data_IF_189136344378
#
_entry.id   IF_189136344378
#
_cell.length_a   1.000
_cell.length_b   1.000
_cell.length_c   1.000
_cell.angle_alpha   90.00
_cell.angle_beta   90.00
_cell.angle_gamma   90.00
#
_symmetry.space_group_name_H-M   'P 1'
#
loop_
_entity.id
_entity.type
_entity.pdbx_description
1 polymer ?
#
# COMPACT_ATOMS: atom_id res chain seq x y z
N UNK A 1 -20.61 7.93 3.56
CA UNK A 1 -21.84 8.69 3.07
C UNK A 1 -22.95 7.53 3.05
N UNK A 2 -22.25 6.48 2.36
CA UNK A 2 -23.12 5.26 1.81
C UNK A 2 -23.49 4.23 3.09
N UNK A 3 -23.10 4.66 4.46
CA UNK A 3 -22.78 3.63 5.63
C UNK A 3 -24.08 3.35 5.86
N UNK A 4 -25.25 4.23 5.81
CA UNK A 4 -26.46 4.12 6.03
C UNK A 4 -27.41 2.75 5.40
N UNK A 5 -26.43 2.17 3.97
CA UNK A 5 -27.15 0.81 3.88
C UNK A 5 -26.65 -0.23 4.48
N UNK A 6 -27.39 -1.70 4.19
CA UNK A 6 -27.14 -2.77 4.46
C UNK A 6 -26.14 -3.17 5.21
N UNK A 7 -25.08 -3.56 5.95
CA UNK A 7 -23.57 -3.93 6.14
C UNK A 7 -23.46 -4.99 4.98
N UNK A 8 -24.27 -6.15 4.38
CA UNK A 8 -24.15 -6.81 3.17
C UNK A 8 -23.90 -6.07 2.01
N UNK A 9 -24.72 -5.09 1.42
CA UNK A 9 -24.89 -3.82 0.38
C UNK A 9 -23.39 -3.71 0.47
N UNK A 10 -23.28 -2.90 1.62
CA UNK A 10 -21.52 -2.45 1.76
C UNK A 10 -20.63 -3.11 1.95
N UNK A 11 -20.51 -4.21 2.08
CA UNK A 11 -19.47 -5.33 2.02
C UNK A 11 -19.38 -5.64 0.34
N UNK A 12 -20.46 -6.06 -0.64
CA UNK A 12 -20.23 -5.86 -1.85
C UNK A 12 -19.28 -4.77 -2.26
N UNK A 13 -20.23 -3.91 -2.17
CA UNK A 13 -19.48 -2.29 -2.84
C UNK A 13 -18.25 -1.93 -2.73
N UNK A 14 -17.95 -2.11 -1.41
CA UNK A 14 -16.42 -1.91 -1.09
C UNK A 14 -15.55 -3.08 -1.75
N UNK A 15 -16.06 -4.41 -1.94
CA UNK A 15 -15.49 -5.06 -2.46
C UNK A 15 -14.99 -4.82 -3.94
N UNK A 16 -16.42 -4.48 -4.38
CA UNK A 16 -16.12 -4.35 -6.01
C UNK A 16 -15.19 -3.03 -6.15
N UNK A 17 -15.56 -1.90 -5.29
CA UNK A 17 -14.61 -0.69 -5.32
C UNK A 17 -12.99 -1.08 -5.06
N UNK A 18 -12.61 -1.94 -4.63
CA UNK A 18 -11.63 -2.31 -4.08
C UNK A 18 -10.46 -2.73 -5.09
N UNK A 19 -11.40 -3.94 -5.38
CA UNK A 19 -11.31 -4.91 -6.57
C UNK A 19 -11.05 -4.06 -7.96
N UNK A 20 -11.95 -2.42 -8.81
CA UNK A 20 -11.99 -2.12 -9.55
C UNK A 20 -10.58 -0.98 -9.61
N UNK A 21 -10.87 -0.31 -8.27
CA UNK A 21 -8.99 0.02 -7.74
C UNK A 21 -8.23 -0.41 -7.90
N UNK A 22 -8.16 -1.99 -7.66
CA UNK A 22 -6.58 -2.25 -7.64
C UNK A 22 -6.44 -2.97 -9.08
N UNK A 23 -7.40 -3.63 -9.84
CA UNK A 23 -7.19 -3.70 -11.24
C UNK A 23 -7.07 -2.42 -12.18
N UNK A 24 -7.02 -1.31 -11.99
CA UNK A 24 -7.14 -0.04 -12.43
C UNK A 24 -5.61 0.50 -12.45
N UNK A 25 -5.07 0.12 -11.00
CA UNK A 25 -3.82 0.87 -10.84
C UNK A 25 -2.53 -0.18 -11.17
N UNK A 26 -2.52 -1.30 -10.32
CA UNK A 26 -1.95 -2.56 -10.79
C UNK A 26 -1.08 -2.28 -11.94
N UNK A 27 -1.96 -3.11 -13.25
CA UNK A 27 -1.47 -2.75 -14.59
C UNK A 27 -0.69 -2.26 -14.64
N UNK A 28 -1.01 -0.21 -14.68
CA UNK A 28 -0.16 0.64 -14.53
C UNK A 28 1.43 0.69 -14.11
N UNK A 29 0.98 0.49 -12.92
CA UNK A 29 2.59 0.68 -12.07
C UNK A 29 3.42 -0.69 -12.21
N UNK A 30 2.63 -2.16 -12.91
CA UNK A 30 3.68 -3.19 -13.39
C UNK A 30 4.39 -2.54 -14.55
N UNK A 31 3.52 -2.06 -15.75
CA UNK A 31 4.16 -1.66 -17.17
C UNK A 31 5.13 -0.72 -16.73
N UNK A 32 5.12 -0.07 -15.90
CA UNK A 32 5.97 1.67 -15.67
C UNK A 32 7.19 0.77 -14.96
N UNK A 33 7.06 -0.46 -14.12
CA UNK A 33 8.47 -1.56 -13.12
C UNK A 33 9.05 -2.06 -14.05
N UNK A 34 8.18 -2.65 -15.00
CA UNK A 34 8.50 -3.53 -16.12
C UNK A 34 9.89 -2.91 -17.19
N UNK A 35 9.41 -1.56 -17.02
CA UNK A 35 9.92 -0.67 -18.35
C UNK A 35 11.25 0.05 -17.54
N UNK A 36 11.40 0.24 -16.48
CA UNK A 36 12.03 0.71 -15.25
C UNK A 36 12.91 -0.22 -14.91
N UNK A 37 12.90 -2.02 -15.35
CA UNK A 37 13.46 -2.58 -14.82
C UNK A 37 14.22 -3.17 -16.14
N UNK A 38 13.66 -3.01 -17.19
CA UNK A 38 14.38 -2.97 -18.76
C UNK A 38 15.10 -2.07 -19.17
N UNK A 39 15.14 -0.70 -18.31
CA UNK A 39 16.17 -0.09 -18.53
C UNK A 39 17.05 0.57 -18.03
N UNK A 40 18.65 -0.01 -17.97
CA UNK A 40 19.73 0.51 -17.22
C UNK A 40 20.42 1.88 -16.91
N UNK A 41 19.75 2.66 -17.99
CA UNK A 41 20.00 4.08 -17.56
C UNK A 41 19.47 5.01 -16.48
N UNK A 42 20.73 5.52 -15.42
CA UNK A 42 20.46 6.03 -14.31
C UNK A 42 19.49 7.11 -14.47
N UNK A 43 19.43 8.18 -15.59
CA UNK A 43 18.85 9.44 -15.66
C UNK A 43 17.27 9.16 -15.62
N UNK A 44 16.84 8.06 -16.53
CA UNK A 44 15.73 7.62 -16.90
C UNK A 44 14.75 7.22 -15.22
N UNK A 45 15.89 6.30 -14.42
CA UNK A 45 14.89 5.96 -13.04
C UNK A 45 15.08 7.33 -12.32
N UNK A 46 15.81 7.92 -12.20
CA UNK A 46 15.53 9.32 -11.74
C UNK A 46 14.40 10.07 -11.80
N UNK A 47 14.25 9.60 -13.33
CA UNK A 47 12.74 10.40 -13.75
C UNK A 47 10.91 9.52 -13.74
N UNK A 48 11.51 8.35 -13.62
CA UNK A 48 10.29 7.40 -13.57
C UNK A 48 9.63 6.94 -12.18
N UNK A 49 10.88 7.07 -11.13
CA UNK A 49 10.92 6.69 -9.62
C UNK A 49 9.71 7.70 -9.14
N UNK A 50 9.41 8.87 -9.22
CA UNK A 50 8.66 9.87 -8.92
C UNK A 50 6.90 8.98 -9.52
N UNK A 51 7.27 9.30 -10.82
CA UNK A 51 6.22 9.14 -10.96
C UNK A 51 5.43 7.84 -10.65
N UNK A 52 6.20 6.48 -10.35
CA UNK A 52 5.98 5.55 -10.06
C UNK A 52 4.63 5.32 -8.21
N UNK A 53 6.08 6.29 -7.62
CA UNK A 53 5.78 6.41 -6.50
C UNK A 53 4.30 7.47 -6.26
N UNK A 54 4.30 8.55 -7.19
CA UNK A 54 2.88 9.25 -7.61
C UNK A 54 1.33 8.07 -7.61
N UNK A 55 1.66 7.13 -8.62
CA UNK A 55 0.71 6.09 -9.11
C UNK A 55 0.80 5.12 -7.52
N UNK A 56 1.39 4.81 -6.74
CA UNK A 56 1.12 4.64 -5.45
C UNK A 56 0.51 4.98 -4.11
N UNK A 57 0.62 6.44 -4.66
CA UNK A 57 0.15 7.65 -3.58
C UNK A 57 -1.71 7.81 -4.01
N UNK A 58 -1.66 7.71 -5.70
CA UNK A 58 -2.40 8.02 -5.76
C UNK A 58 -4.27 6.50 -5.92
N UNK A 59 -3.62 5.80 -5.90
CA UNK A 59 -3.59 4.38 -5.64
C UNK A 59 -4.53 3.76 -4.25
N UNK A 60 -3.78 4.63 -3.45
CA UNK A 60 -3.84 5.00 -1.87
C UNK A 60 -4.90 5.91 -2.17
N UNK A 61 -4.63 6.75 -2.62
CA UNK A 61 -5.96 7.84 -2.46
C UNK A 61 -7.07 7.30 -3.06
N UNK A 62 -7.58 6.84 -3.67
CA UNK A 62 -8.86 5.98 -4.04
C UNK A 62 -8.97 4.82 -3.49
N UNK A 63 -8.22 4.31 -2.46
CA UNK A 63 -8.19 3.64 -1.51
C UNK A 63 -9.22 4.60 0.04
N UNK A 64 -8.69 5.44 0.41
CA UNK A 64 -8.92 6.44 1.13
C UNK A 64 -10.67 7.18 0.79
N UNK A 65 -10.41 6.88 -0.48
CA UNK A 65 -12.30 7.72 -1.02
C UNK A 65 -12.95 6.77 -0.93
N UNK A 66 -13.03 5.48 -0.92
CA UNK A 66 -13.71 4.53 -0.84
C UNK A 66 -14.15 3.78 0.47
N UNK A 67 -13.31 4.17 1.30
CA UNK A 67 -13.46 4.28 3.15
C UNK A 67 -14.18 5.47 3.45
N UNK A 68 -13.90 6.45 3.01
CA UNK A 68 -14.75 7.65 3.45
C UNK A 68 -16.54 7.48 2.55
N UNK A 69 -16.23 6.99 1.92
CA UNK A 69 -17.67 6.89 0.71
C UNK A 69 -18.55 6.03 1.94
N UNK A 70 -17.93 4.29 2.06
CA UNK A 70 -18.40 3.25 2.65
C UNK A 70 -18.56 3.30 4.16
N UNK A 71 -17.81 3.71 4.91
CA UNK A 71 -17.38 3.18 6.31
C UNK A 71 -17.98 4.82 7.01
N UNK A 72 -18.12 3.95 8.61
CA UNK A 72 -18.26 5.06 9.29
C UNK A 72 -17.22 5.52 10.33
N UNK A 73 -15.96 5.47 9.80
CA UNK A 73 -14.86 5.25 10.91
C UNK A 73 -14.71 7.00 11.39
N UNK A 74 -14.38 7.63 12.51
CA UNK A 74 -13.94 8.29 13.23
C UNK A 74 -12.32 7.60 13.77
N UNK A 75 -11.49 9.04 13.35
CA UNK A 75 -9.78 8.69 13.24
C UNK A 75 -9.80 9.71 14.58
N UNK A 76 -9.54 9.11 15.85
CA UNK A 76 -9.01 10.09 16.56
C UNK A 76 -7.48 9.74 16.69
N UNK A 77 -6.23 10.76 16.06
CA UNK A 77 -5.14 10.43 16.04
C UNK A 77 -4.42 11.55 16.33
N UNK A 78 -3.35 11.46 17.14
CA UNK A 78 -2.46 12.67 17.66
C UNK A 78 -0.87 12.56 16.43
N UNK A 79 -0.25 13.50 17.20
CA UNK A 79 1.05 13.88 16.81
C UNK A 79 1.52 13.75 15.01
N UNK A 80 0.45 13.17 14.00
CA UNK A 80 0.88 13.23 12.42
C UNK A 80 1.34 14.27 11.82
N UNK A 81 0.32 15.38 12.31
CA UNK A 81 0.58 16.74 11.84
C UNK A 81 1.72 17.24 12.05
N UNK A 82 2.55 16.51 12.95
CA UNK A 82 4.00 17.04 13.28
C UNK A 82 4.94 16.23 12.34
N UNK A 83 4.99 15.62 11.67
CA UNK A 83 5.89 14.59 10.77
C UNK A 83 6.26 15.46 10.05
N UNK A 84 7.31 16.18 9.73
CA UNK A 84 8.42 16.07 8.73
C UNK A 84 8.37 15.56 7.10
N UNK A 85 7.91 16.10 6.04
CA UNK A 85 7.10 14.67 5.06
C UNK A 85 8.42 14.42 4.46
N UNK A 86 9.61 15.72 4.37
CA UNK A 86 11.29 14.55 4.06
C UNK A 86 11.92 13.99 5.29
N UNK A 87 11.48 12.81 5.50
CA UNK A 87 12.33 12.04 6.46
C UNK A 87 12.62 10.89 6.39
N UNK A 88 12.92 10.15 7.41
CA UNK A 88 13.35 8.71 7.48
C UNK A 88 12.63 7.81 8.62
N UNK A 89 11.65 7.16 8.12
CA UNK A 89 10.43 6.92 9.32
C UNK A 89 10.60 5.30 9.24
N UNK A 90 11.15 4.72 10.71
CA UNK A 90 10.29 3.79 10.72
C UNK A 90 8.97 3.38 11.88
N UNK A 91 8.05 3.33 10.78
CA UNK A 91 6.62 2.72 11.86
C UNK A 91 6.77 2.04 12.35
N UNK A 92 6.88 1.55 13.80
CA UNK A 92 6.20 0.24 14.36
C UNK A 92 4.30 0.94 14.98
N UNK A 93 3.71 -0.44 15.07
CA UNK A 93 2.83 -0.64 15.28
C UNK A 93 2.45 -2.03 16.03
N UNK A 94 1.24 -1.89 16.82
CA UNK A 94 0.91 -3.42 16.98
C UNK A 94 -0.04 -3.83 15.64
N UNK A 95 -0.26 -5.34 15.81
CA UNK A 95 -1.17 -5.74 14.72
C UNK A 95 -2.37 -6.16 14.89
N UNK A 96 -3.84 -5.89 14.75
CA UNK A 96 -4.82 -6.46 15.26
C UNK A 96 -5.50 -6.96 13.84
N UNK A 97 -5.36 -6.58 12.66
CA UNK A 97 -6.17 -6.80 11.43
C UNK A 97 -5.39 -6.77 10.10
N UNK A 98 -5.61 -7.47 9.06
CA UNK A 98 -5.52 -6.75 7.61
C UNK A 98 -5.90 -5.53 7.60
N UNK A 99 -6.64 -4.97 7.76
CA UNK A 99 -7.03 -3.91 7.87
C UNK A 99 -6.37 -3.03 8.44
N UNK A 100 -5.64 -2.95 9.04
CA UNK A 100 -4.21 -1.85 9.35
C UNK A 100 -3.48 -1.32 8.73
N UNK A 101 -3.35 -2.11 7.07
CA UNK A 101 -2.85 -1.67 6.12
C UNK A 101 -3.58 -0.25 5.55
N UNK A 102 -4.60 -0.62 5.34
CA UNK A 102 -5.46 0.52 4.82
C UNK A 102 -5.49 1.75 5.87
N UNK A 103 -5.49 1.50 7.14
CA UNK A 103 -5.48 2.37 8.63
C UNK A 103 -3.96 3.46 7.99
N UNK A 104 -3.16 2.73 8.17
CA UNK A 104 -1.82 3.48 7.89
C UNK A 104 -1.63 3.82 6.85
N UNK A 105 -1.95 3.47 5.47
CA UNK A 105 -1.88 4.24 4.15
C UNK A 105 -2.90 5.56 4.30
N UNK A 106 -3.85 5.11 4.78
CA UNK A 106 -4.92 6.46 4.95
C UNK A 106 -4.20 7.77 5.12
N UNK A 107 -3.60 7.42 6.71
CA UNK A 107 -3.48 8.00 7.90
C UNK A 107 -1.89 8.85 7.20
N UNK A 108 -0.89 8.13 6.68
CA UNK A 108 0.30 8.55 6.44
C UNK A 108 0.92 8.95 5.32
N UNK A 109 0.06 8.44 4.07
CA UNK A 109 0.34 8.73 2.97
C UNK A 109 -0.05 10.37 2.81
N UNK A 110 1.32 11.19 1.60
CA UNK A 110 1.15 12.43 1.62
C UNK A 110 1.80 13.25 2.88
N UNK A 111 2.03 12.80 4.23
CA UNK A 111 2.43 12.90 5.54
C UNK A 111 3.81 12.57 5.71
N UNK A 112 3.87 11.06 5.29
CA UNK A 112 5.48 10.69 4.89
C UNK A 112 5.67 10.08 3.73
N UNK A 113 7.40 9.62 3.66
CA UNK A 113 7.41 8.95 2.38
C UNK A 113 6.63 8.00 2.50
N UNK A 114 6.28 6.99 1.30
CA UNK A 114 5.57 6.10 0.94
C UNK A 114 6.04 5.21 2.05
N UNK A 115 4.85 4.47 2.70
CA UNK A 115 4.84 3.42 3.09
C UNK A 115 5.08 2.11 2.71
N UNK A 116 6.29 1.55 3.03
CA UNK A 116 6.72 -0.05 3.05
C UNK A 116 6.59 -0.59 3.82
N UNK A 117 6.09 -2.15 3.86
CA UNK A 117 5.62 -3.11 4.74
C UNK A 117 6.80 -4.09 5.09
N UNK A 118 7.10 -4.74 5.66
CA UNK A 118 7.96 -5.99 5.65
C UNK A 118 6.72 -7.52 5.04
N UNK A 119 6.99 -7.37 4.04
CA UNK A 119 6.13 -8.42 3.90
C UNK A 119 6.24 -10.58 3.92
N UNK A 120 5.41 -10.84 4.34
CA UNK A 120 6.02 -12.77 4.52
C UNK A 120 6.65 -12.89 2.86
N UNK A 121 7.64 -13.50 2.92
CA UNK A 121 8.13 -13.99 1.75
C UNK A 121 6.68 -14.42 0.74
N UNK A 122 5.63 -15.71 1.07
CA UNK A 122 5.11 -15.70 0.54
C UNK A 122 4.09 -15.11 -0.32
N UNK A 123 4.16 -13.84 0.31
CA UNK A 123 2.73 -12.62 -0.18
C UNK A 123 3.47 -12.53 -1.98
N UNK A 124 4.48 -13.03 -2.12
CA UNK A 124 5.09 -12.40 -3.76
C UNK A 124 3.91 -13.01 -4.60
N UNK A 125 3.27 -14.77 -4.30
CA UNK A 125 3.04 -15.33 -5.09
C UNK A 125 0.97 -14.79 -5.37
N UNK A 126 1.28 -14.12 -4.68
CA UNK A 126 -0.90 -13.26 -4.10
C UNK A 126 -1.02 -12.49 -5.82
N UNK A 127 -1.91 -13.10 -6.43
CA UNK A 127 -1.72 -12.57 -7.98
C UNK A 127 -2.05 -11.03 -7.81
N UNK A 128 -1.75 -10.92 -8.78
CA UNK A 128 -1.95 -8.97 -8.99
C UNK A 128 -1.01 -8.24 -7.71
N UNK A 129 -1.45 -8.02 -6.26
CA UNK A 129 -0.73 -7.70 -5.19
C UNK A 129 0.76 -8.04 -5.54
N UNK A 130 1.22 -9.32 -5.17
CA UNK A 130 2.71 -9.64 -5.47
C UNK A 130 3.42 -9.16 -6.13
N UNK A 131 3.13 -8.69 -7.87
CA UNK A 131 3.46 -7.89 -8.59
C UNK A 131 3.64 -6.60 -8.10
N UNK A 132 2.98 -5.83 -7.69
CA UNK A 132 2.44 -4.38 -7.26
C UNK A 132 3.15 -4.37 -6.29
N UNK A 133 3.53 -5.18 -4.73
CA UNK A 133 4.27 -5.39 -3.96
C UNK A 133 6.32 -5.16 -4.31
N UNK A 134 6.09 -5.79 -5.53
CA UNK A 134 7.67 -6.13 -6.09
C UNK A 134 8.16 -5.14 -6.97
N UNK A 135 7.17 -4.01 -7.66
CA UNK A 135 7.54 -2.80 -8.60
C UNK A 135 7.75 -2.07 -7.43
N UNK A 136 7.08 -1.81 -6.49
CA UNK A 136 7.20 -0.82 -5.61
C UNK A 136 8.42 -1.04 -4.48
N UNK A 137 9.08 -2.11 -4.89
CA UNK A 137 10.58 -2.03 -4.13
C UNK A 137 10.05 -2.07 -2.52
N UNK A 138 8.76 -3.20 -2.23
CA UNK A 138 8.58 -3.78 -1.05
C UNK A 138 9.49 -4.77 0.01
N UNK A 139 10.10 -4.77 0.78
CA UNK A 139 10.90 -6.18 1.59
C UNK A 139 10.14 -7.42 1.93
N UNK A 140 10.26 -8.53 0.95
CA UNK A 140 9.97 -9.76 1.44
C UNK A 140 10.87 -10.34 2.31
N UNK A 141 10.36 -10.69 3.73
CA UNK A 141 10.72 -11.13 3.96
C UNK A 141 10.77 -12.66 4.85
N UNK A 142 11.64 -13.96 4.80
CA UNK A 142 11.77 -14.88 5.61
C UNK A 142 11.51 -15.42 6.64
N UNK A 143 10.58 -16.39 7.19
CA UNK A 143 10.65 -16.59 8.67
C UNK A 143 11.10 -18.21 8.71
N UNK A 144 12.48 -17.79 9.26
CA UNK A 144 13.19 -19.34 10.04
C UNK A 144 12.37 -19.88 10.93
N UNK A 145 13.12 -21.42 10.68
CA UNK A 145 12.51 -22.19 12.38
C UNK A 145 13.66 -21.82 13.24
N UNK A 146 13.79 -21.83 14.37
CA UNK A 146 14.65 -21.17 15.72
C UNK A 146 15.75 -22.64 15.21
N UNK A 147 15.54 -24.15 15.14
CA UNK A 147 16.32 -24.99 14.67
C UNK A 147 17.09 -24.39 13.45
N UNK A 148 16.88 -24.05 12.87
CA UNK A 148 17.68 -23.12 11.72
C UNK A 148 18.53 -21.97 11.78
N UNK A 149 18.23 -21.79 12.58
CA UNK A 149 18.93 -20.19 13.32
C UNK A 149 20.02 -20.16 14.24
N UNK A 150 19.82 -21.46 14.59
CA UNK A 150 21.11 -22.02 15.54
C UNK A 150 21.94 -23.02 14.75
N UNK A 151 21.88 -22.99 13.40
CA UNK A 151 23.28 -23.47 12.45
C UNK A 151 24.06 -22.14 11.98
#
# INVERSE_FOLDING_TARGET
>A
MLNFLPHVLIGILTSILLALNSFFWVPILVLLALVKFATPWPAFRLKIDPVILFIAEAWIGCNSAWMTLTQRTTWDVQGIAELPAKSWYLVNSNHQSWADIFVLQHLLTRRIPLLKFFLKQELIWVPVMGLAWWALDFPFMRRHSEAYLKQ
#
